data_IF_744864951551
#
_entry.id   IF_744864951551
#
_cell.length_a   1.000
_cell.length_b   1.000
_cell.length_c   1.000
_cell.angle_alpha   90.00
_cell.angle_beta   90.00
_cell.angle_gamma   90.00
#
_symmetry.space_group_name_H-M   'P 1'
#
loop_
_entity.id
_entity.type
_entity.pdbx_description
1 polymer ?
#
# COMPACT_ATOMS: atom_id res chain seq x y z
N UNK A 1 -2.17 -64.86 -44.99
CA UNK A 1 -3.83 -64.65 -44.64
C UNK A 1 -4.40 -63.92 -43.79
N UNK A 2 -4.24 -62.50 -43.03
CA UNK A 2 -4.68 -61.26 -42.45
C UNK A 2 -6.12 -61.68 -42.43
N UNK A 3 -6.75 -61.77 -41.00
CA UNK A 3 -8.29 -61.93 -41.02
C UNK A 3 -8.52 -60.65 -40.63
N UNK A 4 -9.95 -59.79 -41.46
CA UNK A 4 -10.92 -59.08 -41.76
C UNK A 4 -10.59 -58.17 -40.11
N UNK A 5 -10.54 -58.93 -38.61
CA UNK A 5 -10.21 -58.11 -37.75
C UNK A 5 -9.40 -57.70 -37.59
N UNK A 6 -7.99 -58.12 -37.84
CA UNK A 6 -6.40 -57.46 -37.89
C UNK A 6 -6.20 -56.28 -38.93
N UNK A 7 -7.30 -56.23 -39.98
CA UNK A 7 -6.95 -55.02 -40.77
C UNK A 7 -8.29 -53.87 -40.47
N UNK A 8 -9.06 -54.06 -39.93
CA UNK A 8 -10.19 -52.89 -39.14
C UNK A 8 -9.20 -52.44 -37.91
N UNK A 9 -8.25 -53.11 -37.46
CA UNK A 9 -7.33 -52.75 -36.02
C UNK A 9 -6.19 -51.92 -36.82
N UNK A 10 -5.37 -51.99 -37.97
CA UNK A 10 -4.65 -51.10 -38.52
C UNK A 10 -5.24 -49.86 -39.36
N UNK A 11 -6.33 -50.39 -39.99
CA UNK A 11 -7.31 -48.93 -40.82
C UNK A 11 -7.49 -48.09 -39.56
N UNK A 12 -8.46 -48.54 -38.41
CA UNK A 12 -8.19 -47.82 -37.55
C UNK A 12 -7.26 -47.09 -36.50
N UNK A 13 -6.42 -47.22 -36.58
CA UNK A 13 -5.05 -46.51 -35.82
C UNK A 13 -4.48 -45.52 -36.87
N UNK A 14 -4.37 -46.01 -38.22
CA UNK A 14 -4.22 -45.22 -39.01
C UNK A 14 -4.74 -43.69 -39.29
N UNK A 15 -6.00 -43.82 -38.89
CA UNK A 15 -7.23 -43.01 -39.25
C UNK A 15 -7.14 -41.70 -37.56
N UNK A 16 -6.87 -42.42 -36.63
CA UNK A 16 -6.50 -41.85 -35.37
C UNK A 16 -5.17 -40.64 -35.57
N UNK A 17 -4.47 -41.14 -36.08
CA UNK A 17 -3.19 -40.57 -36.40
C UNK A 17 -2.91 -39.16 -37.03
N UNK A 18 -3.97 -38.94 -37.95
CA UNK A 18 -3.97 -37.96 -39.09
C UNK A 18 -5.05 -36.81 -38.26
N UNK A 19 -5.95 -36.98 -36.81
CA UNK A 19 -6.63 -35.91 -36.51
C UNK A 19 -5.79 -35.37 -35.22
N UNK A 20 -4.80 -35.48 -35.16
CA UNK A 20 -4.20 -34.87 -34.54
C UNK A 20 -2.63 -34.22 -34.63
N UNK A 21 -2.48 -34.33 -36.00
CA UNK A 21 -1.58 -33.73 -36.43
C UNK A 21 -1.89 -32.15 -37.42
N UNK A 22 -3.21 -31.98 -37.29
CA UNK A 22 -3.45 -30.62 -37.96
C UNK A 22 -4.55 -29.73 -36.90
N UNK A 23 -3.89 -30.02 -35.49
CA UNK A 23 -4.80 -29.27 -34.99
C UNK A 23 -3.93 -28.49 -33.55
N UNK A 24 -2.27 -28.22 -34.10
CA UNK A 24 -1.05 -27.80 -33.85
C UNK A 24 -0.70 -27.16 -34.70
N UNK A 25 -1.51 -25.74 -35.71
CA UNK A 25 -1.10 -24.98 -35.98
C UNK A 25 -1.94 -23.40 -35.78
N UNK A 26 -3.04 -23.71 -34.99
CA UNK A 26 -3.60 -22.28 -34.65
C UNK A 26 -3.44 -21.94 -32.92
N UNK A 27 -2.12 -21.83 -32.81
CA UNK A 27 -2.40 -20.54 -31.09
C UNK A 27 -0.51 -20.65 -31.02
N UNK A 28 -0.60 -19.47 -31.79
CA UNK A 28 0.67 -18.72 -31.40
C UNK A 28 0.27 -17.30 -31.01
N UNK A 29 -0.88 -17.65 -29.95
CA UNK A 29 -0.93 -16.25 -29.62
C UNK A 29 -0.31 -16.38 -28.44
N UNK A 30 0.66 -15.03 -28.61
CA UNK A 30 1.57 -14.86 -26.97
C UNK A 30 0.70 -14.96 -26.21
N UNK A 31 1.18 -15.40 -25.34
CA UNK A 31 0.62 -15.29 -23.89
C UNK A 31 1.61 -14.77 -23.23
N UNK A 32 1.50 -12.95 -23.34
CA UNK A 32 1.60 -12.09 -22.66
C UNK A 32 1.37 -12.18 -21.13
N UNK A 33 2.44 -13.19 -20.68
CA UNK A 33 2.17 -12.94 -19.01
C UNK A 33 1.99 -12.18 -18.32
N UNK A 34 0.41 -11.11 -18.00
CA UNK A 34 -0.18 -10.56 -17.15
C UNK A 34 1.09 -10.38 -16.22
N UNK A 35 1.88 -9.47 -16.07
CA UNK A 35 2.40 -9.53 -14.79
C UNK A 35 1.16 -9.15 -13.83
N UNK A 36 1.26 -9.98 -12.58
CA UNK A 36 -0.12 -9.32 -11.82
C UNK A 36 0.63 -8.25 -10.70
N UNK A 37 0.64 -7.26 -11.23
CA UNK A 37 0.99 -5.94 -10.81
C UNK A 37 0.41 -6.29 -9.22
N UNK A 38 0.98 -6.67 -7.72
CA UNK A 38 0.58 -7.01 -6.94
C UNK A 38 0.00 -5.38 -6.34
N UNK A 39 -0.38 -4.56 -7.00
CA UNK A 39 -0.87 -3.49 -7.21
C UNK A 39 -2.31 -3.71 -6.31
N UNK A 40 -2.06 -3.32 -5.02
CA UNK A 40 -3.13 -3.25 -3.78
C UNK A 40 -4.27 -2.55 -4.18
N UNK A 41 -5.35 -3.22 -3.56
CA UNK A 41 -6.90 -2.61 -4.43
C UNK A 41 -6.84 -0.88 -3.55
N UNK A 42 -5.95 -0.69 -4.13
CA UNK A 42 -6.29 1.40 -3.93
C UNK A 42 -7.88 1.71 -4.63
N UNK A 43 -8.51 2.31 -3.88
CA UNK A 43 -9.44 2.56 -5.07
C UNK A 43 -8.67 3.90 -5.29
N UNK A 44 -10.26 4.60 -6.11
CA UNK A 44 -10.03 6.32 -7.06
C UNK A 44 -9.25 7.37 -6.28
N UNK A 45 -9.65 7.69 -5.16
CA UNK A 45 -9.29 8.61 -4.12
C UNK A 45 -7.81 8.55 -3.54
N UNK A 46 -8.02 6.87 -3.18
CA UNK A 46 -6.83 6.54 -2.74
C UNK A 46 -5.43 6.80 -4.02
N UNK A 47 -5.75 6.36 -5.40
CA UNK A 47 -4.83 6.44 -6.08
C UNK A 47 -4.62 7.87 -6.78
N UNK A 48 -5.35 8.62 -6.88
CA UNK A 48 -4.86 10.05 -7.00
C UNK A 48 -4.16 10.70 -5.52
N UNK A 49 -4.99 10.22 -4.55
CA UNK A 49 -3.86 11.08 -3.00
C UNK A 49 -2.37 10.70 -3.55
N UNK A 50 -2.06 8.97 -3.59
CA UNK A 50 -0.26 8.83 -3.42
C UNK A 50 0.00 9.44 -4.89
N UNK A 51 -0.50 9.35 -5.97
CA UNK A 51 -0.23 10.48 -7.62
C UNK A 51 0.34 12.11 -6.45
N UNK A 52 -1.01 12.79 -6.08
CA UNK A 52 -0.34 14.01 -5.32
C UNK A 52 0.74 14.10 -4.57
N UNK A 53 0.41 13.34 -4.00
CA UNK A 53 1.79 13.22 -2.64
C UNK A 53 2.66 13.60 -3.25
N UNK A 54 2.91 11.73 -4.06
CA UNK A 54 3.94 11.87 -4.68
C UNK A 54 5.01 13.22 -5.86
N UNK A 55 3.80 13.78 -6.44
CA UNK A 55 4.02 15.31 -6.99
C UNK A 55 4.25 15.87 -6.31
N UNK A 56 3.89 16.83 -5.67
CA UNK A 56 3.84 17.59 -5.02
C UNK A 56 5.43 17.45 -3.54
N UNK A 57 5.04 16.38 -3.23
CA UNK A 57 6.73 16.36 -2.12
C UNK A 57 7.30 15.10 -2.44
N UNK A 58 7.99 15.45 -4.10
CA UNK A 58 8.88 14.63 -4.95
C UNK A 58 10.54 14.95 -4.12
N UNK A 59 10.27 16.18 -3.73
CA UNK A 59 12.06 16.46 -3.17
C UNK A 59 12.15 15.79 -1.24
N UNK A 60 10.97 15.53 -0.81
CA UNK A 60 11.78 14.62 0.55
C UNK A 60 11.78 12.91 0.13
N UNK A 61 10.49 12.18 -1.08
CA UNK A 61 10.85 10.89 -1.24
C UNK A 61 11.95 10.91 -1.23
N UNK A 62 12.10 9.45 -1.09
CA UNK A 62 13.21 8.60 -1.70
C UNK A 62 12.95 7.74 -2.41
N UNK A 63 13.44 7.86 -3.73
CA UNK A 63 12.88 6.27 -5.21
C UNK A 63 14.32 5.66 -5.37
N UNK A 64 15.41 6.03 -4.45
CA UNK A 64 16.51 5.09 -4.71
C UNK A 64 15.70 3.56 -5.23
N UNK A 65 16.45 2.48 -6.01
CA UNK A 65 16.01 1.05 -5.46
C UNK A 65 16.63 0.50 -4.89
N UNK A 66 18.30 0.98 -4.24
CA UNK A 66 19.31 0.07 -3.45
C UNK A 66 19.62 -0.72 -4.48
N UNK A 67 19.31 -0.95 -5.45
CA UNK A 67 20.10 -2.42 -5.99
C UNK A 67 21.32 -1.99 -6.06
N UNK A 68 22.19 -2.95 -6.39
CA UNK A 68 23.82 -2.92 -6.37
C UNK A 68 24.85 -2.57 -4.87
N UNK A 69 24.12 -1.40 -4.11
CA UNK A 69 24.49 -1.81 -2.90
C UNK A 69 24.40 -2.64 -1.87
N UNK A 70 26.54 -2.26 -1.62
CA UNK A 70 26.60 -3.13 -0.36
C UNK A 70 25.76 -3.01 0.61
N UNK A 71 25.94 -4.28 1.56
CA UNK A 71 25.30 -3.85 3.08
C UNK A 71 26.39 -2.61 3.68
N UNK A 72 27.04 -2.26 3.30
CA UNK A 72 27.85 -1.42 4.42
C UNK A 72 27.65 -0.48 3.99
N UNK A 73 27.43 0.73 2.38
CA UNK A 73 26.37 1.56 2.36
C UNK A 73 25.55 1.93 2.85
N UNK A 74 24.65 0.75 2.60
CA UNK A 74 23.22 0.79 3.28
C UNK A 74 23.25 1.04 4.50
N UNK A 75 23.91 0.23 5.20
CA UNK A 75 23.95 0.41 6.94
C UNK A 75 24.45 1.77 7.21
N UNK A 76 25.47 2.26 6.52
CA UNK A 76 26.12 3.61 7.06
C UNK A 76 25.07 4.89 6.45
N UNK A 77 24.34 4.44 5.17
CA UNK A 77 22.79 5.44 4.89
C UNK A 77 21.87 5.46 6.06
N UNK A 78 21.62 3.93 6.35
CA UNK A 78 20.48 3.98 7.86
C UNK A 78 21.02 4.56 8.77
N UNK A 79 22.01 4.58 9.38
CA UNK A 79 22.69 5.16 10.48
C UNK A 79 22.82 6.79 10.34
N UNK A 80 22.61 7.15 9.24
CA UNK A 80 22.68 8.63 8.97
C UNK A 80 21.07 9.03 9.20
N UNK A 81 20.39 8.51 8.85
CA UNK A 81 19.23 8.50 8.59
C UNK A 81 18.64 8.65 9.89
N UNK A 82 18.94 7.72 10.76
CA UNK A 82 18.40 7.57 12.30
C UNK A 82 18.97 8.86 13.02
N UNK A 83 20.49 9.09 12.69
CA UNK A 83 21.34 10.32 13.25
C UNK A 83 20.11 11.75 12.91
N UNK A 84 19.51 11.83 11.66
CA UNK A 84 19.24 12.99 11.45
C UNK A 84 17.44 13.19 12.08
N UNK A 85 16.52 11.78 12.54
CA UNK A 85 15.50 11.65 13.22
C UNK A 85 15.89 12.11 14.48
N UNK A 86 16.80 12.16 14.93
CA UNK A 86 17.07 12.96 16.59
C UNK A 86 17.43 14.38 16.69
N UNK A 87 17.56 14.88 15.42
CA UNK A 87 18.00 16.66 14.69
C UNK A 87 17.21 16.96 15.10
N UNK A 88 17.29 18.30 14.52
CA UNK A 88 16.11 19.46 14.46
C UNK A 88 15.22 19.41 12.87
N UNK A 89 13.46 19.18 13.05
CA UNK A 89 13.20 19.28 11.86
C UNK A 89 12.91 19.97 10.47
N UNK A 90 14.60 19.72 10.01
CA UNK A 90 14.99 20.24 9.25
C UNK A 90 14.72 19.65 7.47
N UNK A 91 14.89 19.81 6.35
CA UNK A 91 14.56 19.05 4.99
C UNK A 91 15.52 17.37 5.62
N UNK A 92 16.55 17.25 5.91
CA UNK A 92 16.98 16.36 6.13
C UNK A 92 16.46 15.44 7.41
N UNK A 93 16.26 15.66 8.07
CA UNK A 93 14.77 15.24 9.21
C UNK A 93 13.66 14.57 7.62
N UNK A 94 13.20 15.35 6.84
CA UNK A 94 12.14 14.87 6.83
C UNK A 94 12.46 13.63 5.58
N UNK A 95 13.40 13.34 4.75
CA UNK A 95 14.25 12.72 3.99
C UNK A 95 14.49 11.49 4.51
N UNK A 96 14.80 11.83 5.83
CA UNK A 96 15.17 10.74 6.21
C UNK A 96 14.31 9.56 7.18
N UNK A 97 12.95 10.71 7.40
CA UNK A 97 12.22 9.32 7.63
C UNK A 97 11.50 8.57 6.06
N UNK A 98 11.27 9.15 4.96
CA UNK A 98 11.33 8.47 3.96
C UNK A 98 12.77 7.31 3.39
N UNK A 99 13.58 7.85 3.37
CA UNK A 99 14.83 7.07 3.15
C UNK A 99 14.67 5.16 4.27
N UNK A 100 14.49 6.09 5.42
CA UNK A 100 14.27 4.33 6.04
C UNK A 100 12.83 3.72 5.36
N UNK A 101 11.92 4.23 5.27
CA UNK A 101 11.19 3.69 4.28
C UNK A 101 11.27 3.12 3.25
N UNK A 102 12.20 4.14 2.73
CA UNK A 102 12.75 3.36 1.35
C UNK A 102 13.82 1.88 1.36
N UNK A 103 14.68 1.93 2.35
CA UNK A 103 15.50 0.93 2.74
C UNK A 103 14.31 -0.38 3.35
N UNK A 104 13.77 -0.11 4.08
CA UNK A 104 12.43 -0.94 4.89
C UNK A 104 13.53 -1.29 6.35
N UNK A 105 13.84 -0.31 7.09
CA UNK A 105 15.11 -0.04 8.06
C UNK A 105 14.44 -1.08 9.23
N UNK A 106 14.72 -1.82 9.49
CA UNK A 106 14.42 -2.64 10.60
C UNK A 106 14.30 -2.11 11.79
N UNK A 107 15.42 -1.02 11.59
CA UNK A 107 16.66 -0.50 13.14
C UNK A 107 15.53 1.21 13.00
N UNK A 108 14.97 1.23 11.76
CA UNK A 108 14.19 2.64 11.99
C UNK A 108 12.88 2.61 12.37
N UNK A 109 12.01 1.41 12.83
CA UNK A 109 11.24 0.62 12.46
C UNK A 109 10.31 1.49 13.79
N UNK A 110 10.96 0.94 15.01
CA UNK A 110 10.08 1.56 16.53
C UNK A 110 10.25 2.93 16.41
N UNK A 111 11.22 4.01 15.70
CA UNK A 111 11.14 5.74 15.59
C UNK A 111 9.66 5.99 14.97
N UNK A 112 10.00 5.37 13.57
CA UNK A 112 8.93 5.27 12.81
C UNK A 112 7.40 5.31 13.00
N UNK A 113 7.18 4.75 13.95
CA UNK A 113 6.16 4.04 15.22
C UNK A 113 5.69 5.07 15.55
N UNK A 114 6.88 5.24 16.60
CA UNK A 114 6.46 7.11 17.88
C UNK A 114 6.17 7.55 16.87
N UNK A 115 6.74 8.29 15.74
CA UNK A 115 6.21 9.39 14.57
C UNK A 115 4.85 9.31 14.53
N UNK A 116 4.38 8.48 13.73
CA UNK A 116 3.00 7.79 13.36
C UNK A 116 1.95 7.79 14.24
N UNK A 117 2.71 7.38 15.51
CA UNK A 117 1.32 7.53 16.75
C UNK A 117 1.46 8.15 17.87
N UNK A 118 2.32 9.51 17.61
CA UNK A 118 2.73 10.51 18.90
C UNK A 118 0.93 11.09 18.79
N UNK A 119 0.98 11.54 20.41
CA UNK A 119 -0.74 12.04 20.52
C UNK A 119 -0.45 13.66 20.71
N UNK A 120 0.59 14.00 20.15
CA UNK A 120 1.05 15.48 20.79
C UNK A 120 0.31 16.63 18.92
N UNK A 121 -0.46 17.32 19.43
CA UNK A 121 -0.70 18.05 18.07
C UNK A 121 0.36 19.44 17.32
N UNK A 122 0.40 19.06 16.72
CA UNK A 122 1.56 19.26 15.69
C UNK A 122 1.41 19.40 14.29
N UNK A 123 2.25 20.26 13.64
CA UNK A 123 2.22 20.16 12.10
C UNK A 123 2.58 18.36 11.94
N UNK A 124 1.53 17.67 11.05
CA UNK A 124 1.55 16.66 10.54
C UNK A 124 2.35 15.69 9.63
N UNK A 125 3.39 16.71 8.81
CA UNK A 125 3.83 16.39 7.80
C UNK A 125 4.68 14.94 8.12
N UNK A 126 5.41 15.00 8.83
CA UNK A 126 6.25 13.45 9.73
C UNK A 126 5.84 12.63 10.03
N UNK A 127 4.46 12.74 10.16
CA UNK A 127 3.32 11.76 10.82
C UNK A 127 3.01 10.93 9.59
N UNK A 128 2.47 11.75 8.76
CA UNK A 128 1.84 11.11 7.42
C UNK A 128 2.89 10.30 6.36
N UNK A 129 4.56 11.01 6.74
CA UNK A 129 5.63 10.75 5.83
C UNK A 129 6.26 8.88 6.70
N UNK A 130 5.93 9.35 7.98
CA UNK A 130 5.97 7.95 8.55
C UNK A 130 5.12 6.92 8.50
N UNK A 131 3.81 7.10 8.02
CA UNK A 131 2.57 6.01 8.24
C UNK A 131 2.82 5.50 6.64
N UNK A 132 3.26 6.39 5.60
CA UNK A 132 3.51 5.91 4.37
C UNK A 132 5.13 4.83 4.51
N UNK A 133 5.99 5.49 5.15
CA UNK A 133 6.85 4.64 5.05
C UNK A 133 6.66 3.06 5.63
N UNK A 134 5.80 3.10 6.91
CA UNK A 134 5.52 2.31 7.45
C UNK A 134 4.91 1.32 6.81
N UNK A 135 3.49 1.44 6.01
CA UNK A 135 2.89 0.69 4.96
C UNK A 135 4.08 -0.08 3.92
N UNK A 136 5.54 0.55 3.29
CA UNK A 136 6.23 -0.18 2.87
C UNK A 136 7.16 -1.49 3.47
N UNK A 137 7.03 -1.61 4.70
CA UNK A 137 7.56 -2.79 5.58
C UNK A 137 7.23 -3.45 5.47
N UNK A 138 5.85 -4.25 4.76
CA UNK A 138 4.70 -4.94 5.02
C UNK A 138 4.79 -5.88 6.27
N UNK A 139 5.26 -5.27 7.39
CA UNK A 139 5.02 -6.00 9.17
C UNK A 139 3.49 -5.56 9.40
N UNK A 140 2.77 -6.67 9.44
CA UNK A 140 1.33 -6.32 9.45
C UNK A 140 1.20 -6.17 10.92
N UNK A 141 2.46 -6.58 12.07
CA UNK A 141 1.80 -6.19 13.26
C UNK A 141 1.56 -4.98 13.66
N UNK A 142 1.92 -3.87 12.96
CA UNK A 142 1.37 -2.31 12.99
C UNK A 142 0.17 -1.84 13.10
N UNK A 143 -0.98 -2.78 11.70
CA UNK A 143 -2.04 -2.89 11.42
C UNK A 143 -3.27 -2.06 12.78
N UNK A 144 -3.14 -2.71 14.01
CA UNK A 144 -4.12 -2.29 15.36
C UNK A 144 -3.38 -0.65 16.04
N UNK A 145 -2.13 0.20 15.20
CA UNK A 145 -1.55 0.85 15.21
C UNK A 145 -2.30 2.17 14.24
N UNK A 146 -2.19 1.73 12.97
CA UNK A 146 -2.56 2.61 12.03
C UNK A 146 -4.23 2.67 11.35
N UNK A 147 -4.86 1.78 12.50
CA UNK A 147 -6.07 1.52 12.44
C UNK A 147 -6.69 2.87 12.59
N UNK A 148 -6.85 3.56 14.22
CA UNK A 148 -7.06 4.64 14.69
C UNK A 148 -6.56 6.05 13.86
N UNK A 149 -5.73 5.74 12.99
CA UNK A 149 -5.43 6.72 12.08
C UNK A 149 -5.83 7.04 10.16
N UNK A 150 -6.92 6.51 10.14
CA UNK A 150 -7.95 6.35 9.24
C UNK A 150 -9.23 7.64 9.20
N UNK A 151 -9.20 7.97 10.53
CA UNK A 151 -10.05 8.97 11.06
C UNK A 151 -9.42 9.78 11.41
N UNK A 152 -7.97 10.23 11.67
CA UNK A 152 -7.22 11.33 11.78
C UNK A 152 -7.52 12.94 10.98
N UNK A 153 -7.31 13.78 11.81
CA UNK A 153 -7.92 15.39 11.30
C UNK A 153 -7.19 15.99 10.17
N UNK A 154 -6.35 15.33 9.83
CA UNK A 154 -5.16 16.08 9.34
C UNK A 154 -5.66 15.08 8.02
N UNK A 155 -5.61 15.12 6.66
CA UNK A 155 -5.86 14.96 5.63
C UNK A 155 -5.03 14.14 5.29
N UNK A 156 -3.76 14.15 4.89
CA UNK A 156 -2.94 13.51 4.73
C UNK A 156 -2.04 12.09 5.79
N UNK A 157 -1.99 12.21 6.84
CA UNK A 157 -2.22 11.12 7.55
C UNK A 157 -3.24 10.35 7.81
N UNK A 158 -4.66 10.42 7.45
CA UNK A 158 -5.64 9.64 6.95
C UNK A 158 -5.61 9.24 6.04
N UNK A 159 -5.27 9.57 4.64
CA UNK A 159 -5.39 8.89 3.53
C UNK A 159 -4.47 8.01 3.64
N UNK A 160 -3.01 8.47 4.38
CA UNK A 160 -1.74 7.45 4.29
C UNK A 160 -2.30 6.49 5.21
N UNK A 161 -2.95 6.59 5.90
CA UNK A 161 -3.08 5.42 7.11
C UNK A 161 -4.26 4.43 6.24
N UNK A 162 -5.12 5.01 5.33
CA UNK A 162 -6.04 3.81 4.59
C UNK A 162 -4.61 2.95 3.77
N UNK A 163 -4.12 3.86 2.64
CA UNK A 163 -3.83 3.39 1.94
C UNK A 163 -2.62 2.89 2.16
N UNK A 164 -1.55 3.18 3.61
CA UNK A 164 -1.01 2.05 4.11
C UNK A 164 -1.03 0.64 4.53
N UNK A 165 -2.64 0.95 5.36
CA UNK A 165 -3.30 0.12 5.83
C UNK A 165 -3.86 -1.21 4.33
N UNK A 166 -3.94 -0.62 2.98
CA UNK A 166 -4.26 -1.67 2.04
C UNK A 166 -2.84 -2.21 2.02
N UNK A 167 -1.55 -1.45 1.64
CA UNK A 167 -0.79 -2.31 1.03
C UNK A 167 0.22 -3.71 2.30
N UNK A 168 -0.29 -2.80 3.13
CA UNK A 168 -0.06 -4.22 4.41
C UNK A 168 -1.13 -5.45 4.07
N UNK A 169 -2.23 -5.16 4.06
CA UNK A 169 -3.38 -5.92 4.28
C UNK A 169 -4.08 -6.89 2.95
N UNK A 170 -3.75 -6.23 1.93
CA UNK A 170 -4.58 -6.22 0.37
C UNK A 170 -5.96 -6.32 0.72
N UNK A 171 -6.41 -5.64 1.51
CA UNK A 171 -7.87 -5.62 2.03
C UNK A 171 -8.17 -4.08 2.31
N UNK A 172 -9.41 -3.49 1.56
CA UNK A 172 -9.69 -2.00 1.92
C UNK A 172 -10.93 -2.05 2.55
N UNK A 173 -10.94 -1.14 3.24
CA UNK A 173 -12.28 -1.04 4.35
C UNK A 173 -12.22 0.97 3.93
N UNK A 174 -11.64 1.40 3.73
CA UNK A 174 -11.19 3.07 3.45
C UNK A 174 -11.27 3.77 4.62
N UNK A 175 -11.80 5.12 5.60
CA UNK A 175 -11.89 5.71 6.46
C UNK A 175 -12.63 4.62 7.76
N UNK A 176 -13.49 3.49 7.19
CA UNK A 176 -14.44 2.81 7.94
C UNK A 176 -13.38 1.61 9.22
N UNK A 177 -12.96 2.74 10.20
CA UNK A 177 -12.19 1.74 11.58
C UNK A 177 -12.89 0.68 11.98
N UNK A 178 -14.07 0.79 11.89
CA UNK A 178 -14.64 -0.32 12.90
C UNK A 178 -14.54 -1.55 12.01
N UNK A 179 -14.83 -1.25 10.75
CA UNK A 179 -15.09 -3.01 9.85
C UNK A 179 -13.39 -2.91 9.62
N UNK A 180 -12.09 -2.33 9.50
CA UNK A 180 -10.98 -2.49 9.92
C UNK A 180 -10.53 -3.45 11.22
N UNK A 181 -10.96 -3.40 12.05
CA UNK A 181 -10.93 -3.95 13.66
C UNK A 181 -11.59 -4.93 13.80
N UNK A 182 -12.62 -4.98 12.95
CA UNK A 182 -13.30 -6.26 13.24
C UNK A 182 -13.09 -7.42 12.27
N UNK A 183 -12.51 -6.79 11.00
CA UNK A 183 -12.08 -7.42 10.27
C UNK A 183 -10.49 -7.82 10.37
N UNK A 184 -9.51 -7.93 11.05
CA UNK A 184 -8.47 -7.81 11.95
C UNK A 184 -8.22 -8.43 12.72
N UNK A 185 -9.12 -8.51 13.73
CA UNK A 185 -9.85 -9.78 15.12
C UNK A 185 -10.47 -11.05 14.44
N UNK A 186 -11.16 -11.09 13.17
CA UNK A 186 -11.61 -11.90 12.74
C UNK A 186 -10.22 -12.86 11.87
N UNK A 187 -9.64 -12.24 11.48
CA UNK A 187 -8.29 -13.01 11.23
C UNK A 187 -7.47 -12.68 11.83
N UNK A 188 -7.67 -13.14 12.71
CA UNK A 188 -6.69 -13.41 13.69
C UNK A 188 -5.35 -12.70 14.00
N UNK A 189 -5.46 -11.19 12.97
CA UNK A 189 -4.32 -10.64 13.03
C UNK A 189 -3.85 -10.67 14.69
N UNK A 190 -2.25 -9.88 14.63
CA UNK A 190 -1.53 -9.77 15.90
C UNK A 190 -0.73 -8.60 16.13
N UNK A 191 -0.83 -7.81 17.22
CA UNK A 191 -2.00 -8.09 18.50
C UNK A 191 -3.32 -7.39 17.84
N UNK A 192 -4.12 -8.20 18.73
CA UNK A 192 -5.38 -8.00 18.32
C UNK A 192 -5.32 -6.16 18.59
N UNK A 193 -6.62 -5.49 17.64
CA UNK A 193 -6.85 -4.58 17.97
C UNK A 193 -8.09 -4.27 18.99
N UNK A 194 -8.11 -3.61 19.68
CA UNK A 194 -8.94 -3.08 20.80
C UNK A 194 -10.20 -2.25 20.12
N UNK A 195 -11.39 -2.61 19.55
CA UNK A 195 -12.26 -2.27 18.62
C UNK A 195 -13.06 -1.25 19.38
N UNK A 196 -13.04 -1.34 20.49
CA UNK A 196 -13.91 -0.08 21.21
C UNK A 196 -13.28 1.41 21.86
N UNK A 197 -11.89 1.76 21.35
CA UNK A 197 -11.71 2.81 21.86
C UNK A 197 -11.46 3.83 20.93
N UNK A 198 -12.07 4.67 20.57
CA UNK A 198 -12.19 5.34 19.87
C UNK A 198 -10.47 6.83 20.31
N UNK A 199 -9.73 7.03 19.59
CA UNK A 199 -8.61 7.96 19.52
C UNK A 199 -9.25 9.43 19.58
N UNK A 200 -8.86 10.19 19.90
CA UNK A 200 -9.06 11.41 20.22
C UNK A 200 -7.85 12.02 19.29
N UNK A 201 -7.31 12.48 18.32
CA UNK A 201 -6.42 13.10 17.40
C UNK A 201 -6.31 14.47 17.80
N UNK A 202 -7.66 15.21 17.78
CA UNK A 202 -7.58 16.86 17.47
C UNK A 202 -8.76 17.15 18.96
N UNK A 203 -8.07 18.37 19.87
CA UNK A 203 -8.43 18.79 20.94
C UNK A 203 -9.31 20.03 20.52
N UNK A 204 -10.76 19.95 19.66
CA UNK A 204 -11.08 20.99 19.07
C UNK A 204 -12.70 21.04 19.43
N UNK A 205 -13.21 21.72 19.56
CA UNK A 205 -15.45 21.63 19.50
C UNK A 205 -15.17 20.69 17.98
N UNK A 206 -16.43 19.87 18.16
CA UNK A 206 -17.04 19.05 17.44
C UNK A 206 -15.58 18.13 16.42
N UNK A 207 -14.77 17.30 17.61
CA UNK A 207 -14.22 16.32 17.36
C UNK A 207 -13.78 15.21 18.79
N UNK A 208 -15.23 15.76 19.32
CA UNK A 208 -15.31 14.91 20.47
C UNK A 208 -15.29 12.83 20.32
N UNK A 209 -16.61 12.83 19.60
CA UNK A 209 -17.18 11.57 19.56
C UNK A 209 -16.84 11.03 18.05
N UNK A 210 -16.84 9.81 17.21
CA UNK A 210 -16.67 9.65 16.52
C UNK A 210 -17.31 9.98 15.29
N UNK A 211 -18.74 9.91 15.61
CA UNK A 211 -19.93 10.77 14.63
C UNK A 211 -19.60 12.00 14.32
N UNK A 212 -18.93 13.22 15.31
CA UNK A 212 -18.80 14.01 14.55
C UNK A 212 -17.29 13.82 13.59
N UNK A 213 -16.13 13.19 14.31
CA UNK A 213 -15.42 13.33 13.51
C UNK A 213 -15.30 12.65 12.12
N UNK A 214 -16.12 11.66 11.85
CA UNK A 214 -16.94 11.26 10.59
C UNK A 214 -17.53 11.94 9.61
N UNK A 215 -18.15 13.04 10.09
CA UNK A 215 -19.15 14.20 9.76
C UNK A 215 -18.18 14.88 9.29
N UNK A 216 -17.33 15.21 9.88
CA UNK A 216 -16.08 16.66 9.50
C UNK A 216 -15.00 15.90 8.46
N UNK A 217 -14.86 14.80 8.65
CA UNK A 217 -13.83 13.98 7.87
C UNK A 217 -14.53 13.98 6.57
N UNK A 218 -15.77 13.79 5.95
CA UNK A 218 -16.66 13.37 5.06
C UNK A 218 -16.36 14.74 4.14
N UNK A 219 -16.64 15.77 5.13
CA UNK A 219 -17.01 17.47 4.19
C UNK A 219 -15.26 17.47 4.15
N UNK A 220 -14.55 17.35 4.82
CA UNK A 220 -13.26 17.70 4.41
C UNK A 220 -12.86 16.89 3.56
N UNK A 221 -12.90 15.83 3.36
CA UNK A 221 -12.21 14.85 2.17
C UNK A 221 -12.91 15.46 0.56
N UNK A 222 -14.45 15.66 0.68
CA UNK A 222 -15.39 16.16 -0.28
C UNK A 222 -14.21 17.65 -0.85
N UNK A 223 -14.34 18.63 0.11
CA UNK A 223 -13.51 19.62 -0.39
C UNK A 223 -12.21 19.67 -0.99
N UNK A 224 -11.28 18.28 -0.69
CA UNK A 224 -10.33 18.51 -0.30
C UNK A 224 -9.83 17.88 -2.14
N UNK A 225 -10.85 16.79 -2.46
CA UNK A 225 -10.60 16.19 -4.08
C UNK A 225 -11.11 17.19 -4.86
N UNK A 226 -12.17 17.73 -4.51
CA UNK A 226 -12.22 19.09 -5.20
C UNK A 226 -11.39 20.16 -6.20
N UNK A 227 -10.56 20.49 -5.10
CA UNK A 227 -9.30 20.88 -5.65
C UNK A 227 -8.17 20.12 -6.26
N UNK A 228 -8.00 18.52 -6.21
CA UNK A 228 -7.21 18.10 -6.77
C UNK A 228 -7.83 18.07 -8.12
N UNK A 229 -6.69 17.94 -9.25
CA UNK A 229 -6.59 17.43 -10.60
C UNK A 229 -7.59 16.14 -10.95
N UNK A 230 -8.02 16.22 -11.67
CA UNK A 230 -8.85 14.97 -12.23
C UNK A 230 -7.53 13.94 -12.03
N UNK A 231 -8.09 12.60 -12.18
CA UNK A 231 -7.30 11.54 -12.58
C UNK A 231 -7.07 11.62 -13.88
N UNK A 232 -5.34 11.74 -13.36
CA UNK A 232 -5.05 11.48 -15.30
C UNK A 232 -5.78 10.49 -16.00
N UNK A 233 -6.65 10.93 -16.54
CA UNK A 233 -7.31 10.07 -17.73
C UNK A 233 -6.01 8.70 -18.18
N UNK A 234 -5.92 7.94 -17.86
CA UNK A 234 -4.95 7.20 -18.66
C UNK A 234 -4.55 7.51 -19.51
N UNK A 235 -3.27 8.07 -19.85
CA UNK A 235 -2.67 8.56 -21.03
C UNK A 235 -2.82 7.68 -21.60
N UNK A 236 -3.73 7.61 -23.08
CA UNK A 236 -3.05 6.77 -24.20
C UNK A 236 -2.34 7.29 -24.78
N UNK A 237 -1.09 7.27 -24.40
CA UNK A 237 0.23 7.24 -24.97
C UNK A 237 0.37 5.69 -26.49
N UNK A 238 -0.17 5.57 -27.40
CA UNK A 238 0.59 4.79 -28.15
C UNK A 238 2.11 3.92 -28.04
#
# INVERSE_FOLDING_TARGET
>A
MISARQFFRLVFRALAITVVMLSFSQSCFAQIAVVKTNTPPLNEDQRRMDEWTTRQFRGFLDNRTFAGWSKTERDALEAKAIDALNGPHSREYYQAINTLGALRSTNGFKQLLAIATDRVDKDNRDRWMAIRALGHFGDKSIVPELVPLVYHGNVNTRWWAQISLVRLTGTNFAGDWRAWGAWWNHSRGQPAFATNDFVRWVNQPGWETAEQVEAKIQEGDASFFAKLPPAAEARTQP
#
